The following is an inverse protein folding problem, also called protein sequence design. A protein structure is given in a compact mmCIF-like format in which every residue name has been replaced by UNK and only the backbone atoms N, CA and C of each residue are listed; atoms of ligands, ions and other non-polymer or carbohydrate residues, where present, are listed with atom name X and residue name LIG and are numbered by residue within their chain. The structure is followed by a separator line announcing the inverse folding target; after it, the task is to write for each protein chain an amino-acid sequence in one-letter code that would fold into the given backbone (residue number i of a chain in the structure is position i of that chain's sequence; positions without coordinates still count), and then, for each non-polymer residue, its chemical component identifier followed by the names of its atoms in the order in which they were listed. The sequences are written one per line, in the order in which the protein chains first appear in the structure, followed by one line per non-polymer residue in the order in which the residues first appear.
data_IF_281348015786
#
_entry.id   IF_281348015786
#
_cell.length_a   1.000
_cell.length_b   1.000
_cell.length_c   1.000
_cell.angle_alpha   90.00
_cell.angle_beta   90.00
_cell.angle_gamma   90.00
#
_symmetry.space_group_name_H-M   'P 1'
#
loop_
_entity.id
_entity.type
_entity.pdbx_description
1 polymer ?
#
# COMPACT_ATOMS: atom_id res chain seq x y z
N UNK A 1 29.70 1.83 4.06
CA UNK A 1 28.93 0.31 4.30
C UNK A 1 27.49 0.63 5.34
N UNK A 2 26.60 1.10 4.89
CA UNK A 2 25.29 1.43 5.55
C UNK A 2 24.92 -0.10 6.41
N UNK A 3 24.48 -0.07 7.72
CA UNK A 3 24.10 -1.07 8.08
C UNK A 3 22.49 -1.33 7.99
N UNK A 4 21.91 -2.19 7.44
CA UNK A 4 20.62 -2.72 6.89
C UNK A 4 19.90 -2.16 8.40
N UNK A 5 19.04 -1.75 8.62
CA UNK A 5 18.24 -0.67 9.10
C UNK A 5 17.50 -2.25 10.12
N UNK A 6 17.26 -2.39 11.24
CA UNK A 6 16.89 -3.15 12.02
C UNK A 6 14.78 -3.24 12.63
N UNK A 7 14.30 -3.99 12.88
CA UNK A 7 13.01 -4.13 12.46
C UNK A 7 12.64 -3.20 13.55
N UNK A 8 12.97 -2.69 13.98
CA UNK A 8 12.51 -1.61 15.06
C UNK A 8 12.96 -0.41 14.73
N UNK A 9 13.50 -0.31 13.91
CA UNK A 9 13.87 1.00 12.62
C UNK A 9 13.14 1.19 12.02
N UNK A 10 12.70 -0.09 11.14
CA UNK A 10 11.66 0.28 10.01
C UNK A 10 9.85 0.41 10.86
N UNK A 11 9.74 -0.22 11.82
CA UNK A 11 8.46 0.46 12.42
C UNK A 11 8.66 1.69 12.45
N UNK A 12 9.46 2.22 13.40
CA UNK A 12 9.75 3.28 13.53
C UNK A 12 9.43 4.68 12.52
N UNK A 13 10.20 3.71 10.96
CA UNK A 13 10.10 4.78 9.92
C UNK A 13 8.39 4.34 9.20
N UNK A 14 7.88 3.64 9.53
CA UNK A 14 6.51 3.46 9.28
C UNK A 14 5.57 3.72 9.70
N UNK A 15 6.05 4.05 10.98
CA UNK A 15 5.34 5.23 12.15
C UNK A 15 4.65 6.56 11.44
N UNK A 16 6.42 7.11 11.23
CA UNK A 16 6.42 8.38 10.86
C UNK A 16 6.06 8.43 9.38
N UNK A 17 6.26 7.44 8.83
CA UNK A 17 5.49 8.02 7.61
C UNK A 17 3.28 8.08 7.28
N UNK A 18 3.42 7.19 8.03
CA UNK A 18 1.71 7.43 8.85
C UNK A 18 1.20 7.96 9.09
N UNK A 19 1.84 8.52 9.84
CA UNK A 19 1.32 10.16 10.86
C UNK A 19 1.63 11.34 9.88
N UNK A 20 2.83 11.56 9.07
CA UNK A 20 2.93 12.19 7.99
C UNK A 20 1.71 12.68 6.92
N UNK A 21 1.72 11.00 6.60
CA UNK A 21 0.38 11.22 5.60
C UNK A 21 -0.86 11.78 6.56
N UNK A 22 -0.92 11.37 7.48
CA UNK A 22 -2.16 11.69 8.08
C UNK A 22 -2.59 13.37 8.23
N UNK A 23 -1.19 14.02 8.67
CA UNK A 23 -1.08 15.39 9.08
C UNK A 23 -1.11 15.99 7.37
N UNK A 24 -0.36 15.48 6.67
CA UNK A 24 -1.10 16.08 5.06
C UNK A 24 -2.39 16.31 4.87
N UNK A 25 -3.04 15.13 4.95
CA UNK A 25 -4.18 14.93 4.58
C UNK A 25 -5.32 15.70 4.97
N UNK A 26 -5.22 15.99 6.69
CA UNK A 26 -5.74 16.17 7.25
C UNK A 26 -5.63 18.18 7.27
N UNK A 27 -4.24 18.38 6.55
CA UNK A 27 -4.24 19.94 6.37
C UNK A 27 -4.79 20.08 4.70
N UNK A 28 -4.45 19.20 4.26
CA UNK A 28 -5.48 19.41 2.53
C UNK A 28 -7.17 19.42 2.87
N UNK A 29 -8.10 18.88 3.73
CA UNK A 29 -9.40 19.01 4.13
C UNK A 29 -9.54 19.81 4.77
N UNK A 30 -8.69 21.09 5.64
CA UNK A 30 -8.65 22.27 6.43
C UNK A 30 -8.70 22.99 5.10
N UNK A 31 -8.19 23.18 4.51
CA UNK A 31 -8.41 24.23 3.28
C UNK A 31 -9.04 23.35 2.02
N UNK A 32 -10.02 22.79 2.31
CA UNK A 32 -10.57 22.55 1.41
C UNK A 32 -11.37 23.14 0.31
N UNK A 33 -12.05 23.68 -0.89
CA UNK A 33 -13.43 24.51 -1.13
C UNK A 33 -14.90 23.86 -1.05
N UNK A 34 -15.48 24.31 -0.74
CA UNK A 34 -16.78 24.01 -0.68
C UNK A 34 -17.62 23.65 -1.70
N UNK A 35 -17.03 23.96 -2.86
CA UNK A 35 -17.95 23.40 -3.96
C UNK A 35 -16.85 22.33 -4.37
N UNK A 36 -17.61 20.70 -4.58
CA UNK A 36 -16.77 19.91 -5.17
C UNK A 36 -15.86 19.92 -6.43
N UNK A 37 -16.70 20.77 -7.90
CA UNK A 37 -16.32 20.25 -9.08
C UNK A 37 -15.49 21.58 -9.35
N UNK A 38 -15.13 22.66 -8.39
CA UNK A 38 -14.35 24.08 -8.53
C UNK A 38 -12.73 23.46 -8.80
N UNK A 39 -12.20 23.89 -9.78
CA UNK A 39 -10.76 23.62 -10.00
C UNK A 39 -10.22 23.86 -9.13
N UNK A 40 -10.31 24.12 -8.20
CA UNK A 40 -9.02 24.40 -6.92
C UNK A 40 -9.31 22.80 -6.31
N UNK A 41 -11.10 22.53 -5.63
CA UNK A 41 -11.40 21.02 -5.86
C UNK A 41 -10.63 19.94 -6.30
N UNK A 42 -10.56 19.93 -7.64
CA UNK A 42 -9.61 19.16 -8.38
C UNK A 42 -8.61 19.13 -8.45
N UNK A 43 -7.79 19.98 -8.24
CA UNK A 43 -6.06 20.32 -7.60
C UNK A 43 -5.70 19.57 -6.58
N UNK A 44 -6.66 19.76 -5.23
CA UNK A 44 -6.48 19.15 -4.41
C UNK A 44 -6.51 17.90 -4.20
N UNK A 45 -7.49 17.31 -5.13
CA UNK A 45 -7.86 15.68 -4.87
C UNK A 45 -6.49 15.10 -5.69
N UNK A 46 -6.30 15.62 -6.71
CA UNK A 46 -4.82 15.37 -7.36
C UNK A 46 -3.87 15.58 -6.43
N UNK A 47 -3.62 16.43 -5.52
CA UNK A 47 -2.35 16.72 -4.70
C UNK A 47 -2.59 15.94 -3.51
N UNK A 48 -3.35 15.60 -2.57
CA UNK A 48 -3.88 14.44 -1.79
C UNK A 48 -3.68 12.71 -2.19
N UNK A 49 -4.00 12.42 -3.63
CA UNK A 49 -3.64 11.25 -4.00
C UNK A 49 -1.78 10.96 -4.62
N UNK A 50 -1.24 12.28 -4.70
CA UNK A 50 0.15 12.45 -5.00
C UNK A 50 0.66 11.91 -3.27
N UNK A 51 0.35 12.77 -2.23
CA UNK A 51 0.44 12.13 -1.35
C UNK A 51 0.67 10.97 -0.76
N UNK A 52 -0.79 10.29 -0.89
CA UNK A 52 -0.71 8.93 -0.82
C UNK A 52 -0.22 8.19 -1.54
N UNK A 53 -0.06 8.22 -2.90
CA UNK A 53 0.63 7.77 -3.26
C UNK A 53 2.19 7.52 -3.07
N UNK A 54 2.75 8.44 -2.72
CA UNK A 54 4.52 8.93 -2.27
C UNK A 54 4.01 7.85 -0.84
N UNK A 55 3.41 8.36 -0.40
CA UNK A 55 3.18 7.56 1.14
C UNK A 55 3.09 5.68 0.91
N UNK A 56 2.50 5.29 0.07
CA UNK A 56 2.14 3.87 0.03
C UNK A 56 3.63 3.43 -0.72
N UNK A 57 4.38 4.37 -1.72
CA UNK A 57 5.55 3.75 -1.72
C UNK A 57 6.42 3.86 -1.10
N UNK A 58 6.81 4.73 -0.28
CA UNK A 58 7.72 4.96 0.99
C UNK A 58 7.66 3.78 1.54
N UNK A 59 5.82 3.15 2.57
CA UNK A 59 6.20 1.99 3.10
C UNK A 59 6.46 0.27 2.23
N UNK A 60 6.08 0.40 0.79
CA UNK A 60 7.20 -0.53 0.28
C UNK A 60 8.56 -0.31 0.57
N UNK A 61 9.12 0.79 0.26
CA UNK A 61 10.08 0.63 -0.03
C UNK A 61 10.87 0.35 1.75
N UNK A 62 10.24 1.10 2.84
CA UNK A 62 10.69 0.42 4.09
C UNK A 62 10.22 -1.27 4.36
N UNK A 63 9.14 -1.73 3.44
CA UNK A 63 9.22 -2.69 4.53
C UNK A 63 10.21 -4.11 3.07
N UNK A 64 10.37 -3.66 2.24
CA UNK A 64 11.43 -3.89 1.55
C UNK A 64 12.87 -3.81 1.97
N UNK A 65 12.85 -2.66 3.02
CA UNK A 65 14.51 -2.38 3.62
C UNK A 65 15.86 -1.88 2.55
N UNK A 66 14.98 -1.46 1.17
CA UNK A 66 15.85 -1.09 0.40
C UNK A 66 15.49 -0.17 -0.69
N UNK A 67 15.71 0.94 -0.86
CA UNK A 67 14.98 1.58 -2.55
C UNK A 67 15.42 0.61 -3.65
N UNK A 68 14.19 0.87 -4.53
CA UNK A 68 14.24 0.53 -5.89
C UNK A 68 13.25 1.46 -6.75
N UNK A 69 13.90 1.91 -7.78
CA UNK A 69 13.16 2.37 -8.59
C UNK A 69 11.65 1.61 -9.44
N UNK A 70 11.80 0.37 -9.70
CA UNK A 70 11.00 -0.30 -10.13
C UNK A 70 9.60 -0.27 -8.68
N UNK A 71 10.08 -0.40 -8.00
CA UNK A 71 9.10 -0.56 -6.74
C UNK A 71 8.48 0.86 -6.68
N UNK A 72 9.21 1.80 -6.61
CA UNK A 72 8.39 3.15 -6.79
C UNK A 72 7.16 3.57 -8.01
N UNK A 73 7.83 2.62 -8.96
CA UNK A 73 7.45 2.59 -10.33
C UNK A 73 5.91 2.06 -10.54
N UNK A 74 6.02 0.80 -10.01
CA UNK A 74 4.60 -0.15 -9.98
C UNK A 74 3.49 0.52 -8.56
N UNK A 75 4.10 1.03 -7.92
CA UNK A 75 3.19 1.87 -6.79
C UNK A 75 2.68 2.95 -7.33
N UNK A 76 3.71 3.99 -8.52
CA UNK A 76 2.60 4.72 -9.38
C UNK A 76 1.50 4.26 -10.30
N UNK A 77 1.96 3.16 -10.99
CA UNK A 77 1.15 2.55 -11.80
C UNK A 77 -0.26 2.36 -11.13
N UNK A 78 0.29 1.26 -9.95
CA UNK A 78 -1.32 1.16 -9.15
C UNK A 78 -2.03 1.86 -8.70
N UNK A 79 -1.39 3.29 -8.09
CA UNK A 79 -2.23 4.43 -7.68
C UNK A 79 -2.69 5.16 -8.95
N UNK A 80 -1.89 5.07 -10.13
CA UNK A 80 -2.71 5.84 -11.48
C UNK A 80 -4.23 4.93 -11.13
N UNK A 81 -3.85 3.50 -11.54
CA UNK A 81 -5.20 2.50 -11.81
C UNK A 81 -6.18 2.46 -10.85
N UNK A 82 -5.72 2.97 -9.34
CA UNK A 82 -6.83 3.02 -8.38
C UNK A 82 -7.55 4.51 -8.79
N UNK A 83 -6.65 5.69 -9.19
CA UNK A 83 -7.17 6.76 -9.15
C UNK A 83 -8.61 6.47 -10.25
N UNK A 84 -7.81 5.94 -11.73
CA UNK A 84 -8.99 5.77 -13.01
C UNK A 84 -10.31 4.49 -12.27
N UNK A 85 -9.99 3.42 -11.70
CA UNK A 85 -11.50 2.90 -11.03
C UNK A 85 -11.76 3.83 -10.29
N UNK A 86 -11.19 4.51 -9.03
CA UNK A 86 -12.36 5.46 -8.37
C UNK A 86 -13.45 6.39 -8.95
N UNK A 87 -13.18 6.77 -10.20
CA UNK A 87 -13.18 7.40 -11.24
C UNK A 87 -15.02 6.47 -12.28
N UNK A 88 -14.39 5.54 -12.97
CA UNK A 88 -14.79 4.49 -13.42
C UNK A 88 -15.54 3.11 -12.81
N UNK A 89 -15.50 2.55 -11.78
CA UNK A 89 -15.89 1.99 -10.55
C UNK A 89 -15.23 1.56 -9.22
N UNK A 90 -15.71 2.67 -8.79
CA UNK A 90 -15.06 2.46 -7.23
C UNK A 90 -15.43 1.04 -6.46
N UNK A 91 -15.97 0.44 -7.05
CA UNK A 91 -16.20 -1.07 -6.22
C UNK A 91 -15.43 -1.75 -6.65
N UNK A 92 -14.46 -1.40 -7.74
CA UNK A 92 -13.25 -2.13 -8.23
C UNK A 92 -11.97 -2.25 -7.30
N UNK A 93 -11.71 -0.75 -6.78
CA UNK A 93 -10.72 -0.78 -5.98
C UNK A 93 -10.40 -1.37 -5.16
N UNK A 94 -10.77 -2.15 -4.15
CA UNK A 94 -10.32 -3.38 -3.05
C UNK A 94 -9.64 -4.24 -4.02
N UNK A 95 -10.30 -4.29 -4.88
CA UNK A 95 -9.46 -5.76 -6.05
C UNK A 95 -8.95 -5.44 -6.82
N UNK A 96 -8.41 -4.06 -7.34
CA UNK A 96 -6.93 -3.66 -7.76
C UNK A 96 -5.78 -3.77 -6.75
N UNK A 97 -6.13 -3.18 -5.33
CA UNK A 97 -5.50 -2.70 -4.60
C UNK A 97 -4.62 -4.51 -4.28
N UNK A 98 -5.56 -5.32 -3.86
CA UNK A 98 -5.59 -6.92 -3.74
C UNK A 98 -4.37 -7.62 -5.14
N UNK A 99 -5.05 -7.08 -6.28
CA UNK A 99 -3.74 -7.63 -7.02
C UNK A 99 -2.68 -6.86 -7.64
N UNK A 100 -2.34 -5.74 -6.78
CA UNK A 100 -1.05 -4.86 -7.02
C UNK A 100 -0.21 -4.76 -6.19
N UNK A 101 -0.90 -5.60 -4.72
CA UNK A 101 0.07 -5.81 -3.19
C UNK A 101 1.20 -7.11 -4.22
N UNK A 102 0.97 -8.37 -4.25
CA UNK A 102 1.73 -9.17 -4.82
C UNK A 102 2.96 -8.67 -5.77
N UNK A 103 2.32 -7.83 -6.79
CA UNK A 103 3.11 -7.70 -7.59
C UNK A 103 4.35 -6.34 -7.01
N UNK A 104 4.27 -5.74 -6.57
CA UNK A 104 4.99 -4.63 -5.89
C UNK A 104 5.30 -5.44 -4.52
N UNK A 105 5.18 -6.47 -4.06
CA UNK A 105 5.30 -7.18 -2.93
C UNK A 105 6.96 -8.16 -3.35
N UNK A 106 6.42 -8.79 -4.48
CA UNK A 106 7.78 -9.97 -5.19
C UNK A 106 8.53 -8.66 -5.93
N UNK A 107 8.65 -7.59 -6.46
CA UNK A 107 9.39 -7.14 -7.06
C UNK A 107 9.74 -7.70 -8.65
N UNK A 108 9.19 -8.92 -8.64
CA UNK A 108 9.46 -9.33 -9.72
C UNK A 108 8.24 -9.94 -10.06
N UNK A 109 7.40 -10.13 -11.71
CA UNK A 109 6.05 -10.34 -11.57
C UNK A 109 6.12 -11.98 -11.83
N UNK A 110 7.29 -12.27 -12.26
CA UNK A 110 7.61 -14.12 -12.37
C UNK A 110 7.78 -14.91 -10.92
N UNK A 111 7.74 -14.13 -9.82
CA UNK A 111 8.35 -14.67 -8.38
C UNK A 111 6.74 -14.84 -7.69
N UNK A 112 5.92 -13.49 -8.21
CA UNK A 112 4.32 -13.48 -7.65
C UNK A 112 3.95 -14.77 -8.81
N UNK A 113 4.13 -14.77 -9.88
CA UNK A 113 2.91 -15.75 -10.41
C UNK A 113 3.33 -17.30 -9.73
N UNK A 114 4.46 -17.84 -9.24
CA UNK A 114 5.31 -18.87 -8.98
C UNK A 114 4.98 -19.26 -7.76
N UNK A 115 4.73 -17.97 -6.84
CA UNK A 115 3.99 -18.19 -5.47
C UNK A 115 2.28 -18.42 -6.02
N UNK A 116 2.02 -17.67 -6.40
CA UNK A 116 0.27 -18.07 -6.82
C UNK A 116 0.76 -19.31 -6.86
N UNK A 117 1.05 -19.95 -8.12
CA UNK A 117 0.31 -21.10 -8.08
C UNK A 117 0.99 -22.37 -7.81
N UNK A 118 1.78 -22.08 -6.43
CA UNK A 118 2.19 -23.36 -5.22
C UNK A 118 1.64 -22.79 -4.35
N UNK A 119 0.67 -21.64 -4.08
CA UNK A 119 0.10 -21.85 -2.85
C UNK A 119 -1.52 -20.74 -2.84
N UNK A 120 -2.36 -21.37 -4.25
CA UNK A 120 -3.59 -21.00 -4.42
C UNK A 120 -4.09 -20.28 -3.30
N UNK A 121 -4.48 -21.12 -2.50
CA UNK A 121 -5.22 -20.51 -1.24
C UNK A 121 -4.94 -20.12 -0.28
N UNK A 122 -3.67 -19.67 0.19
CA UNK A 122 -2.91 -18.57 0.76
C UNK A 122 -2.94 -17.46 -0.09
N UNK A 123 -2.78 -17.66 -0.77
CA UNK A 123 -2.52 -16.30 -1.75
C UNK A 123 -4.31 -15.93 -2.37
N UNK A 124 -4.88 -16.32 -2.75
CA UNK A 124 -6.36 -16.31 -2.66
C UNK A 124 -6.66 -15.40 -1.00
N UNK A 125 -6.37 -16.12 0.08
CA UNK A 125 -6.65 -15.70 1.52
C UNK A 125 -6.49 -14.56 1.54
N UNK A 126 -4.43 -14.12 1.38
CA UNK A 126 -4.36 -12.78 1.07
C UNK A 126 -5.02 -11.46 0.25
N UNK A 127 -5.51 -12.39 -0.82
CA UNK A 127 -6.06 -11.07 -1.65
C UNK A 127 -7.32 -10.80 -0.88
N UNK A 128 -7.89 -11.71 -0.54
CA UNK A 128 -9.19 -11.60 0.04
C UNK A 128 -9.49 -10.47 1.06
N UNK A 129 -8.27 -10.87 2.04
CA UNK A 129 -8.16 -10.13 3.55
C UNK A 129 -7.85 -8.79 2.78
N UNK A 130 -6.77 -8.38 1.66
CA UNK A 130 -6.62 -7.45 1.45
C UNK A 130 -7.81 -6.22 0.95
N UNK A 131 -8.76 -6.97 0.07
CA UNK A 131 -9.76 -6.48 -0.41
C UNK A 131 -10.89 -6.20 0.67
N UNK A 132 -11.18 -7.33 1.64
CA UNK A 132 -12.06 -7.09 3.03
C UNK A 132 -11.49 -5.72 3.87
N UNK A 133 -10.01 -5.58 3.72
CA UNK A 133 -9.50 -4.82 4.43
C UNK A 133 -9.47 -3.28 3.61
N UNK A 134 -9.65 -3.13 2.64
CA UNK A 134 -9.83 -2.20 1.90
C UNK A 134 -11.29 -1.50 1.83
N UNK A 135 -11.62 -2.45 1.81
CA UNK A 135 -13.88 -1.91 2.15
C UNK A 135 -13.70 -1.48 3.41
N UNK A 136 -12.93 -2.32 4.28
CA UNK A 136 -12.75 -1.63 5.83
C UNK A 136 -12.83 -0.37 5.97
N UNK A 137 -11.83 -0.27 5.57
CA UNK A 137 -10.98 1.35 5.58
C UNK A 137 -12.01 1.97 4.72
N UNK A 138 -12.74 2.41 3.82
CA UNK A 138 -13.18 3.14 3.18
C UNK A 138 -14.99 3.28 4.03
N UNK A 139 -15.20 1.90 5.12
CA UNK A 139 -16.33 2.20 5.59
C UNK A 139 -16.14 3.02 6.65
N UNK A 140 -14.73 2.80 7.38
CA UNK A 140 -14.13 3.89 8.16
C UNK A 140 -13.81 5.36 8.15
N UNK A 141 -13.28 5.65 6.91
CA UNK A 141 -13.10 6.76 6.34
C UNK A 141 -14.86 7.58 6.37
N UNK A 142 -15.48 6.70 5.79
CA UNK A 142 -16.93 7.23 5.51
C UNK A 142 -17.49 7.35 6.84
N UNK A 143 -17.72 6.57 8.16
CA UNK A 143 -18.11 6.72 9.20
C UNK A 143 -17.32 8.00 9.73
N UNK A 144 -16.12 8.06 10.00
CA UNK A 144 -15.39 9.09 10.44
C UNK A 144 -15.44 10.43 9.72
N UNK A 145 -15.81 10.41 8.44
CA UNK A 145 -16.56 11.66 7.90
C UNK A 145 -17.60 12.14 7.94
N UNK A 146 -18.45 11.48 8.36
CA UNK A 146 -19.91 11.79 8.92
C UNK A 146 -19.87 12.21 10.35
N UNK A 147 -18.96 11.43 11.34
CA UNK A 147 -19.26 11.24 12.81
C UNK A 147 -18.04 12.98 13.14
N UNK A 148 -16.51 13.11 12.47
CA UNK A 148 -16.16 14.10 12.91
C UNK A 148 -15.80 14.62 11.72
N UNK A 149 -16.31 15.59 11.13
CA UNK A 149 -16.23 16.43 10.12
C UNK A 149 -14.85 17.48 10.20
N UNK A 150 -14.26 17.70 8.83
CA UNK A 150 -13.12 18.60 8.88
C UNK A 150 -11.58 17.31 9.38
N UNK A 151 -11.05 18.79 9.88
CA UNK A 151 -8.80 17.81 9.94
C UNK A 151 -9.18 17.03 10.82
N UNK A 152 -9.45 17.12 11.94
CA UNK A 152 -9.73 16.05 12.92
C UNK A 152 -9.87 15.15 13.06
N UNK A 153 -11.57 14.24 12.15
CA UNK A 153 -12.08 13.20 11.38
C UNK A 153 -10.74 12.14 10.46
N UNK A 154 -10.50 13.31 9.34
CA UNK A 154 -9.59 13.43 8.76
C UNK A 154 -8.37 12.88 8.91
N UNK A 155 -7.80 13.44 9.64
CA UNK A 155 -6.83 12.79 10.51
C UNK A 155 -6.56 11.45 11.38
N UNK A 156 -7.78 11.28 12.37
CA UNK A 156 -8.29 9.79 12.79
C UNK A 156 -8.66 8.71 11.43
N UNK A 157 -9.11 9.05 10.38
CA UNK A 157 -9.23 8.17 9.78
C UNK A 157 -7.34 7.30 9.17
N UNK A 158 -6.60 8.32 8.60
CA UNK A 158 -5.86 8.41 8.01
C UNK A 158 -4.62 7.93 8.79
N UNK A 159 -4.43 7.92 10.33
CA UNK A 159 -4.14 7.36 10.91
C UNK A 159 -4.52 5.91 10.85
N UNK A 160 -5.66 5.44 11.35
CA UNK A 160 -6.02 3.96 11.26
C UNK A 160 -5.77 3.20 9.98
N UNK A 161 -5.96 3.92 8.78
CA UNK A 161 -5.85 3.51 7.48
C UNK A 161 -4.54 3.54 6.95
N UNK A 162 -3.75 4.00 7.57
CA UNK A 162 -1.88 3.95 7.66
C UNK A 162 -1.56 3.03 8.05
N UNK A 163 -1.98 2.63 9.30
CA UNK A 163 -1.60 1.62 10.21
C UNK A 163 -2.04 0.05 9.88
N UNK A 164 -3.14 0.35 9.05
CA UNK A 164 -3.69 -0.91 8.47
C UNK A 164 -2.74 -1.21 7.19
N UNK A 165 -2.77 -0.27 6.29
CA UNK A 165 -2.05 -1.01 5.18
C UNK A 165 -0.07 -1.01 5.18
N UNK A 166 0.81 -0.18 6.36
CA UNK A 166 1.55 -0.50 7.14
C UNK A 166 1.69 -2.39 7.20
N UNK A 167 0.60 -3.06 7.70
CA UNK A 167 0.74 -4.16 8.46
C UNK A 167 -0.10 -5.02 7.16
N UNK A 168 -0.50 -4.75 6.16
CA UNK A 168 -0.88 -5.40 5.03
C UNK A 168 0.25 -5.65 4.07
N UNK A 169 0.93 -4.34 4.08
CA UNK A 169 2.69 -4.23 3.39
C UNK A 169 3.27 -5.03 3.77
N UNK A 170 3.48 -5.02 5.31
CA UNK A 170 4.65 -6.16 5.83
C UNK A 170 4.15 -7.80 5.86
N UNK A 171 2.95 -7.61 5.56
CA UNK A 171 2.31 -9.04 5.32
C UNK A 171 2.49 -9.76 4.13
N UNK A 172 2.40 -9.11 3.03
CA UNK A 172 2.83 -9.39 1.38
C UNK A 172 3.79 -9.39 1.45
N UNK A 173 5.31 -8.50 2.28
CA UNK A 173 6.39 -8.90 2.20
C UNK A 173 7.21 -10.05 2.69
N UNK A 174 6.43 -10.12 3.56
CA UNK A 174 6.52 -11.96 4.22
C UNK A 174 6.62 -12.88 3.38
N UNK A 175 5.34 -13.05 3.00
CA UNK A 175 4.58 -13.99 1.77
C UNK A 175 5.78 -13.81 0.72
N UNK A 176 6.48 -12.88 0.15
CA UNK A 176 7.28 -12.30 -0.82
C UNK A 176 8.22 -13.19 -0.47
N UNK A 177 9.08 -13.07 0.70
CA UNK A 177 10.68 -13.59 0.99
C UNK A 177 10.39 -15.25 0.94
N UNK A 178 9.35 -15.88 1.42
CA UNK A 178 8.72 -16.80 1.24
C UNK A 178 8.86 -17.54 0.04
N UNK A 179 8.21 -16.97 -1.15
CA UNK A 179 8.19 -17.46 -2.62
C UNK A 179 9.60 -17.07 -3.36
N UNK A 180 10.54 -16.45 -2.83
CA UNK A 180 11.51 -16.47 -3.20
C UNK A 180 12.38 -17.09 -2.59
N UNK A 181 12.89 -17.74 -1.45
CA UNK A 181 13.59 -18.63 -0.99
C UNK A 181 13.43 -20.06 -0.94
N UNK A 182 12.00 -20.37 -1.72
CA UNK A 182 11.78 -22.06 -2.61
C UNK A 182 11.80 -21.63 -3.51
N UNK A 183 12.12 -20.36 -4.40
CA UNK A 183 12.17 -20.24 -5.91
C UNK A 183 13.64 -20.86 -6.29
N UNK A 184 14.53 -19.81 -5.13
CA UNK A 184 15.75 -20.56 -5.03
C UNK A 184 16.83 -21.42 -4.75
N UNK A 185 16.21 -22.15 -4.14
CA UNK A 185 16.37 -23.79 -3.44
C UNK A 185 16.16 -24.93 -4.96
N UNK A 186 15.17 -24.10 -5.91
CA UNK A 186 14.75 -25.12 -7.25
C UNK A 186 15.88 -24.88 -8.34
N UNK A 187 16.61 -23.47 -8.48
CA UNK A 187 17.11 -23.33 -9.22
C UNK A 187 19.21 -23.58 -8.91
N UNK A 188 19.26 -23.86 -7.46
CA UNK A 188 20.28 -24.13 -6.79
C UNK A 188 20.53 -25.22 -7.71
N UNK A 189 22.06 -25.87 -8.74
CA UNK A 189 22.69 -26.48 -9.45
C UNK A 189 22.80 -27.59 -8.18
N UNK A 190 22.46 -29.63 -8.39
CA UNK A 190 22.27 -30.29 -8.13
C UNK A 190 23.73 -30.71 -7.42
N UNK A 191 24.76 -30.25 -7.44
CA UNK A 191 26.10 -30.66 -7.51
C UNK A 191 26.52 -29.76 -5.95
N UNK A 192 25.64 -28.95 -5.07
CA UNK A 192 25.82 -28.57 -4.16
C UNK A 192 25.09 -29.12 -2.63
N UNK A 193 25.08 -30.65 -3.28
CA UNK A 193 24.55 -31.24 -1.81
C UNK A 193 25.32 -32.17 -1.57
N UNK A 194 25.96 -31.90 -0.26
CA UNK A 194 26.87 -33.08 0.95
C UNK A 194 27.00 -34.49 1.00
#
# INVERSE_FOLDING_TARGET
MSAAPTSLTRVALAGVVVVANAAAQAALVAVAPRQPLDAAAIALAVVSGVVLGAAAAALWVIAQGRFRARTVGRTAVAAVAVALFAVAAPVAIPVVVAIACPVIAADRPVVAGTGLRRHPWRTALHLVLTALAVVLASVVAMLLGLLAPGAIGSAAAWLIIGAGAAVITGSWQRWARRAESEHGTRTAPASAQP
#
